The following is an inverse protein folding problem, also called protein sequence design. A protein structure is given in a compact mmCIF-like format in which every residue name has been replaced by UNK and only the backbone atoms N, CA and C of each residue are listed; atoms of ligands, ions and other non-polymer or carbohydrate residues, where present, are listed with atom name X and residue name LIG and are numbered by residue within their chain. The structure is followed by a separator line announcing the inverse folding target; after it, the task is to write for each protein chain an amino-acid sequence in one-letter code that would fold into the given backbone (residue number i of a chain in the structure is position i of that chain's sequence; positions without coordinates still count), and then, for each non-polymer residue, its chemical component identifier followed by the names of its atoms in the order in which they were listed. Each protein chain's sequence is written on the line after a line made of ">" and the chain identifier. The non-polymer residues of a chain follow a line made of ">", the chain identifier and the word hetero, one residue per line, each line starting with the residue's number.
data_IF_292478806330
#
_entry.id   IF_292478806330
#
_cell.length_a   1.000
_cell.length_b   1.000
_cell.length_c   1.000
_cell.angle_alpha   90.00
_cell.angle_beta   90.00
_cell.angle_gamma   90.00
#
_symmetry.space_group_name_H-M   'P 1'
#
loop_
_entity.id
_entity.type
_entity.pdbx_description
1 polymer ?
#
# COMPACT_ATOMS: atom_id res chain seq x y z
N UNK A 1 23.46 14.63 -2.00
CA UNK A 1 22.66 14.26 -2.63
C UNK A 1 22.43 12.75 -2.40
N UNK A 2 21.91 12.35 -1.04
CA UNK A 2 21.59 11.27 -0.37
C UNK A 2 20.69 10.71 -0.66
N UNK A 3 21.23 9.16 -1.65
CA UNK A 3 20.27 8.11 -1.66
C UNK A 3 19.62 7.22 -0.80
N UNK A 4 18.44 7.70 -0.91
CA UNK A 4 17.45 7.28 0.22
C UNK A 4 17.02 6.14 0.09
N UNK A 5 17.32 5.12 1.20
CA UNK A 5 17.04 3.49 1.63
C UNK A 5 15.44 3.89 1.36
N UNK A 6 15.34 2.48 0.84
CA UNK A 6 13.58 2.12 -0.12
C UNK A 6 12.45 1.82 1.12
N UNK A 7 12.74 2.49 2.26
CA UNK A 7 11.73 2.39 3.29
C UNK A 7 12.25 2.95 4.82
N UNK A 8 12.00 3.93 5.02
CA UNK A 8 11.83 4.93 6.71
C UNK A 8 11.03 5.09 7.03
N UNK A 9 10.63 3.63 8.36
CA UNK A 9 9.91 3.39 8.62
C UNK A 9 8.78 4.40 9.70
N UNK A 10 9.86 5.28 10.20
CA UNK A 10 9.80 6.81 10.75
C UNK A 10 9.08 8.06 10.17
N UNK A 11 9.34 8.04 8.14
CA UNK A 11 8.84 8.80 7.54
C UNK A 11 7.16 8.25 6.94
N UNK A 12 7.45 6.81 6.69
CA UNK A 12 6.10 6.44 5.98
C UNK A 12 5.06 6.41 7.62
N UNK A 13 5.41 5.78 8.66
CA UNK A 13 3.82 5.89 9.55
C UNK A 13 3.27 7.88 9.34
N UNK A 14 4.55 8.68 9.58
CA UNK A 14 3.68 9.89 9.71
C UNK A 14 3.33 10.54 8.02
N UNK A 15 3.48 10.02 7.22
CA UNK A 15 2.98 10.17 5.76
C UNK A 15 1.31 9.40 5.87
N UNK A 16 1.26 7.94 6.41
CA UNK A 16 0.38 7.92 6.63
C UNK A 16 -0.72 8.67 7.21
N UNK A 17 -0.06 8.99 8.52
CA UNK A 17 -0.66 9.77 9.50
C UNK A 17 -1.40 11.02 9.36
N UNK A 18 -0.98 11.62 8.68
CA UNK A 18 -0.82 13.16 7.92
C UNK A 18 -2.21 13.23 6.79
N UNK A 19 -1.80 12.25 6.02
CA UNK A 19 -2.40 12.40 4.60
C UNK A 19 -3.37 11.15 4.45
N UNK A 20 -3.72 10.54 5.71
CA UNK A 20 -4.28 9.26 5.29
C UNK A 20 -4.19 8.42 4.04
N UNK A 21 -4.40 7.14 4.04
CA UNK A 21 -3.84 5.68 3.34
C UNK A 21 -4.16 6.04 1.80
N UNK A 22 -5.29 6.61 1.65
CA UNK A 22 -5.28 6.99 -0.12
C UNK A 22 -4.55 8.20 -0.60
N UNK A 23 -4.93 9.10 -0.18
CA UNK A 23 -3.30 10.25 -0.53
C UNK A 23 -2.10 9.20 -0.75
N UNK A 24 -1.59 8.76 0.94
CA UNK A 24 0.10 8.46 0.82
C UNK A 24 0.11 7.75 -0.13
N UNK A 25 -0.70 6.79 -0.29
CA UNK A 25 -0.32 5.58 -1.72
C UNK A 25 -0.54 6.08 -3.29
N UNK A 26 -1.42 7.11 -3.57
CA UNK A 26 -1.21 7.68 -4.55
C UNK A 26 -0.15 8.69 -4.73
N UNK A 27 0.61 9.18 -3.92
CA UNK A 27 1.78 10.50 -3.77
C UNK A 27 3.22 9.31 -3.94
N UNK A 28 3.17 8.36 -2.70
CA UNK A 28 3.93 7.27 -2.66
C UNK A 28 3.59 6.17 -3.17
N UNK A 29 3.67 5.33 -4.36
CA UNK A 29 3.68 4.35 -5.35
C UNK A 29 4.39 3.28 -4.64
N UNK A 30 5.25 3.40 -3.54
CA UNK A 30 6.02 2.27 -2.90
C UNK A 30 4.93 2.11 -1.80
N UNK A 31 4.31 2.54 -1.62
CA UNK A 31 3.60 2.79 0.12
C UNK A 31 2.39 1.61 -0.83
N UNK A 32 1.71 2.40 -1.63
CA UNK A 32 0.82 1.53 -2.19
C UNK A 32 0.83 -0.40 -2.39
N UNK A 33 2.60 -0.83 -2.89
CA UNK A 33 2.75 -1.98 -2.95
C UNK A 33 2.95 -2.34 -2.00
N UNK A 34 3.04 -2.02 -0.25
CA UNK A 34 2.58 -2.43 1.15
C UNK A 34 0.85 -3.07 1.28
N UNK A 35 0.07 -2.49 0.42
CA UNK A 35 -1.15 -2.60 0.61
C UNK A 35 -1.78 -4.15 0.53
N UNK A 36 -2.04 -5.21 1.10
CA UNK A 36 -2.80 -6.51 1.04
C UNK A 36 -3.94 -6.27 1.32
N UNK A 37 -4.94 -5.79 2.07
CA UNK A 37 -6.28 -5.31 2.28
C UNK A 37 -6.71 -3.77 1.94
N UNK A 38 -7.47 -3.80 1.41
CA UNK A 38 -8.57 -2.76 1.55
C UNK A 38 -10.03 -2.44 1.34
N UNK A 39 -10.72 -2.11 2.65
CA UNK A 39 -12.22 -2.24 2.59
C UNK A 39 -12.55 -3.25 2.10
N UNK A 40 -12.23 -4.52 3.27
CA UNK A 40 -12.32 -6.45 3.21
C UNK A 40 -12.08 -6.58 2.03
N UNK A 41 -11.16 -6.09 1.01
CA UNK A 41 -10.97 -6.66 -0.69
C UNK A 41 -9.13 -6.56 -0.14
N UNK A 42 -8.87 -7.88 -0.90
CA UNK A 42 -7.83 -8.62 -1.07
C UNK A 42 -6.79 -8.22 -2.03
N UNK A 43 -5.86 -7.15 -1.71
CA UNK A 43 -5.00 -6.18 -3.21
C UNK A 43 -3.74 -6.77 -3.34
N UNK A 44 -2.74 -7.79 -2.61
CA UNK A 44 -2.03 -8.46 -2.90
C UNK A 44 -2.33 -10.01 -3.24
N UNK A 45 -1.44 -10.25 -4.61
CA UNK A 45 -1.89 -11.47 -5.36
C UNK A 45 -1.63 -12.54 -4.58
N UNK A 46 -0.44 -12.64 -4.33
CA UNK A 46 0.42 -13.75 -3.67
C UNK A 46 -0.34 -14.60 -2.33
N UNK A 47 -1.22 -13.21 -1.25
CA UNK A 47 -1.67 -13.55 -0.47
C UNK A 47 -3.31 -14.28 -0.26
N UNK A 48 -3.89 -13.80 -2.12
CA UNK A 48 -4.82 -13.91 -2.28
C UNK A 48 -4.75 -15.51 -3.08
N UNK A 49 -3.72 -16.06 -3.54
CA UNK A 49 -3.40 -17.82 -4.00
C UNK A 49 -3.35 -18.24 -3.15
N UNK A 50 -2.44 -18.21 -2.22
CA UNK A 50 -1.99 -18.45 -1.21
C UNK A 50 -3.53 -18.79 -0.06
N UNK A 51 -4.50 -17.94 0.28
CA UNK A 51 -5.33 -18.54 0.88
C UNK A 51 -6.75 -18.73 0.40
N UNK A 52 -6.87 -19.01 -0.89
CA UNK A 52 -7.33 -18.99 -1.71
C UNK A 52 -8.80 -17.50 -1.67
N UNK A 53 -8.68 -16.92 -1.55
CA UNK A 53 -9.05 -15.17 -1.42
C UNK A 53 -9.90 -14.74 -2.83
N UNK A 54 -10.67 -14.00 -3.24
CA UNK A 54 -10.74 -13.35 -4.08
C UNK A 54 -9.78 -11.90 -4.17
N UNK A 55 -9.03 -11.90 -5.04
CA UNK A 55 -8.24 -10.88 -5.85
C UNK A 55 -8.42 -10.09 -6.40
N UNK A 56 -9.04 -8.77 -6.06
CA UNK A 56 -9.05 -7.24 -5.80
C UNK A 56 -7.44 -6.20 -6.50
N UNK A 57 -7.51 -5.93 -7.89
CA UNK A 57 -6.05 -5.33 -8.15
C UNK A 57 -6.33 -3.99 -7.59
N UNK A 58 -5.01 -3.68 -6.63
CA UNK A 58 -4.86 -2.44 -5.98
C UNK A 58 -5.22 -0.77 -6.59
N UNK A 59 -5.42 -0.62 -7.98
CA UNK A 59 -5.95 0.04 -8.66
C UNK A 59 -7.01 0.82 -8.73
N UNK A 60 -8.50 -0.60 -8.55
CA UNK A 60 -9.30 -0.49 -8.15
C UNK A 60 -10.04 0.12 -6.70
N UNK A 61 -8.68 0.35 -5.90
CA UNK A 61 -9.74 0.61 -4.84
C UNK A 61 -8.86 1.90 -4.01
N UNK A 62 -7.38 1.50 -4.64
CA UNK A 62 -6.59 2.94 -4.04
C UNK A 62 -6.41 3.95 -5.39
N UNK A 63 -7.75 5.12 -5.58
CA UNK A 63 -7.77 5.93 -6.52
C UNK A 63 -7.38 7.47 -6.01
#
# INVERSE_FOLDING_TARGET
>A
MLSRPSFNLLFDWYILADQGVEKACRENPALALGVNVFDGLCTYKHVADDLNLEYTPRQKVLA
#
